data_IF_550212971241
#
_entry.id   IF_550212971241
#
_cell.length_a   1.000
_cell.length_b   1.000
_cell.length_c   1.000
_cell.angle_alpha   90.00
_cell.angle_beta   90.00
_cell.angle_gamma   90.00
#
_symmetry.space_group_name_H-M   'P 1'
#
loop_
_entity.id
_entity.type
_entity.pdbx_description
1 polymer ?
#
# COMPACT_ATOMS: atom_id res chain seq x y z
N UNK A 1 16.30 -32.84 -29.59
CA UNK A 1 14.94 -31.79 -29.61
C UNK A 1 15.31 -30.70 -28.46
N UNK A 2 15.77 -30.67 -27.60
CA UNK A 2 16.36 -29.66 -27.09
C UNK A 2 17.43 -28.65 -27.40
N UNK A 3 18.15 -29.15 -28.34
CA UNK A 3 19.25 -28.59 -28.84
C UNK A 3 18.69 -28.14 -30.23
N UNK A 4 17.89 -28.43 -31.24
CA UNK A 4 17.02 -27.85 -32.60
C UNK A 4 15.97 -26.75 -31.86
N UNK A 5 15.63 -27.05 -30.70
CA UNK A 5 14.96 -25.89 -30.00
C UNK A 5 15.03 -24.55 -29.64
N UNK A 6 16.54 -24.80 -28.84
CA UNK A 6 17.10 -23.62 -28.50
C UNK A 6 17.46 -22.64 -29.82
N UNK A 7 18.43 -23.63 -30.74
CA UNK A 7 18.63 -23.00 -31.87
C UNK A 7 17.45 -22.60 -32.61
N UNK A 8 16.20 -22.93 -32.71
CA UNK A 8 15.12 -22.19 -33.07
C UNK A 8 14.61 -20.77 -32.32
N UNK A 9 14.45 -21.05 -31.17
CA UNK A 9 14.76 -19.60 -30.42
C UNK A 9 15.43 -18.76 -30.39
N UNK A 10 16.88 -19.00 -30.61
CA UNK A 10 17.87 -17.97 -31.37
C UNK A 10 17.69 -17.38 -32.75
N UNK A 11 16.72 -18.28 -33.57
CA UNK A 11 17.02 -17.62 -34.82
C UNK A 11 15.83 -17.07 -34.94
N UNK A 12 14.36 -16.99 -33.76
CA UNK A 12 13.35 -16.26 -34.35
C UNK A 12 13.76 -14.85 -33.33
N UNK A 13 14.41 -14.75 -32.22
CA UNK A 13 15.01 -13.94 -31.91
C UNK A 13 15.42 -12.43 -32.61
N UNK A 14 16.35 -12.75 -33.44
CA UNK A 14 16.78 -11.85 -34.16
C UNK A 14 15.61 -11.33 -35.46
N UNK A 15 14.72 -12.17 -35.29
CA UNK A 15 13.82 -11.67 -36.47
C UNK A 15 12.72 -10.08 -36.28
N UNK A 16 13.04 -9.10 -36.70
CA UNK A 16 11.90 -8.08 -36.55
C UNK A 16 10.65 -8.43 -36.66
N UNK A 17 9.66 -7.52 -36.28
CA UNK A 17 8.72 -7.38 -35.73
C UNK A 17 7.65 -7.19 -37.78
N UNK A 18 7.05 -7.97 -38.16
CA UNK A 18 6.12 -7.80 -39.25
C UNK A 18 7.50 -7.74 -40.11
N UNK A 19 8.54 -8.76 -40.81
CA UNK A 19 9.16 -9.10 -41.59
C UNK A 19 8.83 -9.16 -43.01
N UNK A 20 9.51 -9.18 -43.77
CA UNK A 20 9.13 -8.74 -45.63
C UNK A 20 8.69 -10.37 -46.01
N UNK A 21 7.90 -10.77 -46.78
CA UNK A 21 7.42 -11.77 -47.38
C UNK A 21 8.09 -13.18 -47.16
N UNK A 22 9.75 -12.90 -47.57
CA UNK A 22 10.35 -13.98 -47.82
C UNK A 22 10.91 -14.38 -47.15
N UNK A 23 11.47 -13.79 -45.81
CA UNK A 23 11.48 -13.91 -44.19
C UNK A 23 10.19 -14.98 -43.55
N UNK A 24 9.11 -14.15 -44.30
CA UNK A 24 7.90 -15.07 -43.57
C UNK A 24 7.68 -16.72 -44.06
N UNK A 25 8.09 -16.92 -45.52
CA UNK A 25 8.15 -17.97 -46.19
C UNK A 25 9.25 -18.75 -45.77
N UNK A 26 10.62 -18.27 -45.27
CA UNK A 26 11.85 -19.19 -44.62
C UNK A 26 11.09 -19.68 -43.64
N UNK A 27 10.51 -18.61 -42.50
CA UNK A 27 10.02 -19.12 -41.11
C UNK A 27 8.96 -20.29 -41.32
N UNK A 28 8.25 -20.11 -42.00
CA UNK A 28 6.97 -20.93 -42.17
C UNK A 28 6.82 -22.53 -41.55
N UNK A 29 8.16 -23.41 -42.24
CA UNK A 29 8.25 -24.38 -41.51
C UNK A 29 8.38 -24.65 -40.48
N UNK A 30 9.05 -23.60 -39.14
CA UNK A 30 9.39 -23.67 -38.21
C UNK A 30 7.71 -23.76 -37.56
N UNK A 31 7.20 -22.70 -38.21
CA UNK A 31 5.50 -21.80 -37.27
C UNK A 31 4.69 -23.10 -37.36
N UNK A 32 4.65 -23.73 -38.47
CA UNK A 32 4.11 -25.03 -38.31
C UNK A 32 4.75 -26.18 -37.65
N UNK A 33 5.93 -26.20 -37.58
CA UNK A 33 6.45 -27.21 -36.68
C UNK A 33 6.26 -27.55 -35.39
N UNK A 34 6.03 -26.21 -34.79
CA UNK A 34 6.53 -26.33 -33.20
C UNK A 34 4.56 -26.63 -32.34
N UNK A 35 3.75 -26.08 -33.46
CA UNK A 35 2.42 -26.24 -32.56
C UNK A 35 2.00 -27.99 -33.16
N UNK A 36 2.94 -28.64 -33.39
CA UNK A 36 2.36 -30.30 -33.62
C UNK A 36 2.12 -30.93 -32.39
N UNK A 37 1.21 -31.68 -31.81
CA UNK A 37 0.18 -32.20 -30.88
C UNK A 37 1.26 -32.76 -29.96
N UNK A 38 2.26 -33.72 -30.46
CA UNK A 38 3.54 -33.86 -29.84
C UNK A 38 4.27 -33.00 -29.01
N UNK A 39 4.52 -31.72 -29.45
CA UNK A 39 5.43 -30.86 -28.69
C UNK A 39 4.63 -30.28 -27.98
N UNK A 40 3.24 -29.61 -27.69
CA UNK A 40 2.17 -28.67 -27.37
C UNK A 40 1.81 -30.11 -26.02
N UNK A 41 1.85 -31.04 -26.20
CA UNK A 41 1.64 -31.85 -24.93
C UNK A 41 2.86 -32.32 -24.45
N UNK A 42 3.83 -31.95 -24.37
CA UNK A 42 5.53 -32.16 -24.21
C UNK A 42 5.07 -31.97 -22.49
N UNK A 43 5.94 -33.08 -21.75
CA UNK A 43 5.85 -33.16 -20.54
C UNK A 43 7.22 -32.43 -19.18
N UNK A 44 8.39 -32.83 -20.31
CA UNK A 44 9.48 -32.18 -19.84
C UNK A 44 9.22 -30.78 -19.90
N UNK A 45 10.02 -29.69 -18.72
CA UNK A 45 9.99 -28.57 -18.26
C UNK A 45 10.70 -27.60 -19.44
N UNK A 46 11.85 -28.56 -19.61
CA UNK A 46 13.07 -27.86 -20.30
C UNK A 46 12.61 -27.53 -21.74
N UNK A 47 11.71 -28.53 -22.26
CA UNK A 47 10.90 -28.03 -23.51
C UNK A 47 9.90 -27.40 -23.72
N UNK A 48 9.39 -27.11 -22.14
CA UNK A 48 8.16 -26.66 -22.32
C UNK A 48 8.39 -24.83 -22.67
N UNK A 49 9.69 -24.71 -21.96
CA UNK A 49 10.18 -23.39 -21.43
C UNK A 49 10.81 -22.61 -22.63
N UNK A 50 11.40 -23.77 -23.69
CA UNK A 50 12.11 -23.53 -25.08
C UNK A 50 10.71 -23.18 -26.43
N UNK A 51 9.69 -24.04 -25.37
CA UNK A 51 8.82 -23.96 -26.68
C UNK A 51 7.77 -22.50 -26.50
N UNK A 52 7.76 -21.78 -25.14
CA UNK A 52 7.14 -21.19 -24.88
C UNK A 52 8.06 -19.72 -25.38
N UNK A 53 9.36 -20.07 -25.47
CA UNK A 53 10.52 -18.58 -26.36
C UNK A 53 10.06 -19.01 -27.43
N UNK A 54 10.16 -19.84 -28.08
CA UNK A 54 9.72 -20.06 -29.88
C UNK A 54 8.30 -19.14 -29.78
N UNK A 55 7.15 -19.76 -29.18
CA UNK A 55 6.12 -19.01 -29.40
C UNK A 55 5.98 -17.54 -28.86
N UNK A 56 6.46 -17.28 -28.09
CA UNK A 56 6.53 -15.71 -27.64
C UNK A 56 7.41 -15.11 -28.49
N UNK A 57 8.36 -15.27 -29.28
CA UNK A 57 8.93 -14.76 -30.53
C UNK A 57 8.34 -14.37 -31.34
N UNK A 58 7.82 -16.01 -31.77
CA UNK A 58 6.42 -15.98 -32.93
C UNK A 58 5.53 -15.08 -32.91
N UNK A 59 5.21 -14.92 -31.41
CA UNK A 59 3.80 -13.97 -31.39
C UNK A 59 4.06 -12.37 -31.64
N UNK A 60 5.58 -12.23 -31.90
CA UNK A 60 6.38 -10.65 -31.62
C UNK A 60 6.29 -10.47 -33.10
N UNK A 61 7.10 -11.61 -33.71
CA UNK A 61 6.98 -11.23 -35.09
C UNK A 61 6.13 -11.12 -36.12
N UNK A 62 5.06 -12.02 -35.96
CA UNK A 62 3.77 -11.82 -36.79
C UNK A 62 2.66 -10.79 -36.70
N UNK A 63 2.70 -10.15 -35.05
CA UNK A 63 1.70 -9.23 -34.63
C UNK A 63 2.00 -7.94 -35.61
N UNK A 64 1.10 -7.64 -36.20
CA UNK A 64 0.02 -7.75 -35.24
C UNK A 64 -1.62 -8.92 -35.69
N UNK A 65 -0.93 -9.46 -37.41
CA UNK A 65 -1.72 -10.65 -37.15
C UNK A 65 -1.24 -12.04 -36.47
N UNK A 66 -2.29 -12.75 -36.20
CA UNK A 66 -2.35 -13.62 -35.39
C UNK A 66 -1.85 -14.86 -36.13
N UNK A 67 -0.60 -16.17 -36.17
CA UNK A 67 0.09 -16.63 -36.76
C UNK A 67 -0.92 -18.31 -36.69
N UNK A 68 -1.57 -18.27 -36.06
CA UNK A 68 -2.92 -19.79 -35.36
C UNK A 68 -4.17 -19.48 -35.29
N UNK A 69 -5.02 -20.40 -35.18
CA UNK A 69 -6.00 -20.08 -34.64
C UNK A 69 -6.57 -20.35 -33.18
N UNK A 70 -7.73 -19.75 -32.76
CA UNK A 70 -7.74 -19.39 -30.92
C UNK A 70 -7.61 -20.47 -30.38
N UNK A 71 -7.63 -21.68 -30.66
CA UNK A 71 -7.53 -22.84 -29.89
C UNK A 71 -5.98 -22.91 -29.48
N UNK A 72 -5.08 -22.99 -30.46
CA UNK A 72 -3.58 -23.04 -30.89
C UNK A 72 -3.32 -21.63 -30.13
N UNK A 73 -3.86 -20.54 -30.18
CA UNK A 73 -3.21 -19.29 -29.27
C UNK A 73 -3.39 -20.28 -27.97
N UNK A 74 -4.77 -20.07 -27.46
CA UNK A 74 -4.76 -20.90 -26.08
C UNK A 74 -3.73 -21.76 -25.30
N UNK A 75 -3.86 -23.01 -26.18
CA UNK A 75 -2.79 -23.52 -25.67
C UNK A 75 -1.45 -23.04 -25.63
N UNK A 76 -1.09 -21.72 -26.68
CA UNK A 76 0.05 -21.10 -26.58
C UNK A 76 0.15 -20.28 -25.17
N UNK A 77 -0.76 -19.39 -25.38
CA UNK A 77 -0.69 -18.48 -24.09
C UNK A 77 -0.55 -19.38 -22.97
N UNK A 78 -1.00 -20.15 -22.28
CA UNK A 78 -1.35 -21.31 -21.20
C UNK A 78 0.37 -21.66 -20.97
N UNK A 79 1.22 -22.05 -22.10
CA UNK A 79 2.51 -22.38 -21.98
C UNK A 79 3.18 -21.00 -21.91
N UNK A 80 3.37 -19.98 -22.63
CA UNK A 80 3.70 -18.55 -21.79
C UNK A 80 3.44 -18.64 -20.59
N UNK A 81 2.32 -18.31 -20.12
CA UNK A 81 2.19 -18.08 -18.67
C UNK A 81 2.46 -18.89 -17.92
N UNK A 82 2.38 -20.08 -17.92
CA UNK A 82 3.32 -21.19 -17.14
C UNK A 82 4.67 -21.13 -17.05
N UNK A 83 5.37 -20.53 -17.87
CA UNK A 83 6.81 -20.52 -17.54
C UNK A 83 6.64 -19.24 -16.65
N UNK A 84 5.86 -17.99 -16.18
CA UNK A 84 5.91 -17.74 -15.21
C UNK A 84 6.46 -17.33 -13.62
N UNK A 85 5.68 -18.89 -13.13
CA UNK A 85 5.57 -19.64 -12.17
C UNK A 85 7.36 -19.70 -11.72
N UNK A 86 8.25 -19.91 -12.60
CA UNK A 86 9.84 -20.56 -12.10
C UNK A 86 10.74 -19.28 -11.90
N UNK A 87 10.38 -17.78 -12.28
CA UNK A 87 10.69 -17.40 -11.69
C UNK A 87 11.02 -17.13 -10.88
N UNK A 88 10.53 -17.16 -9.57
CA UNK A 88 10.42 -17.58 -8.13
C UNK A 88 11.98 -18.22 -7.65
N UNK A 89 12.69 -18.41 -8.54
CA UNK A 89 14.17 -19.46 -8.68
C UNK A 89 14.98 -18.35 -9.61
N UNK A 90 15.59 -17.25 -9.10
CA UNK A 90 16.59 -16.62 -9.28
C UNK A 90 17.44 -17.51 -9.87
N UNK A 91 18.02 -18.29 -9.07
CA UNK A 91 18.82 -18.90 -9.50
C UNK A 91 18.74 -20.12 -10.70
N UNK A 92 17.61 -20.32 -11.12
CA UNK A 92 17.83 -21.35 -12.34
C UNK A 92 17.91 -20.87 -13.48
N UNK A 93 18.96 -22.26 -14.14
CA UNK A 93 19.43 -21.74 -15.34
C UNK A 93 18.40 -21.19 -16.26
N UNK A 94 17.22 -21.66 -16.22
CA UNK A 94 16.49 -20.34 -17.53
C UNK A 94 16.02 -20.08 -16.87
N UNK A 95 16.27 -18.79 -15.93
CA UNK A 95 15.74 -17.77 -15.13
C UNK A 95 15.95 -16.23 -16.11
N UNK A 96 16.85 -16.09 -16.30
CA UNK A 96 17.22 -15.17 -17.91
C UNK A 96 16.18 -15.32 -18.93
N UNK A 97 16.16 -16.71 -19.95
CA UNK A 97 14.93 -17.00 -20.52
C UNK A 97 13.51 -16.72 -20.55
N UNK A 98 13.26 -17.18 -18.90
CA UNK A 98 12.02 -16.50 -18.52
C UNK A 98 11.65 -15.42 -18.55
N UNK A 99 12.71 -14.50 -17.91
CA UNK A 99 12.80 -13.13 -17.99
C UNK A 99 12.89 -12.77 -18.87
N UNK A 100 13.20 -13.21 -20.41
CA UNK A 100 13.35 -12.81 -21.61
C UNK A 100 12.06 -12.68 -22.30
N UNK A 101 10.95 -14.14 -22.03
CA UNK A 101 9.68 -14.18 -22.28
C UNK A 101 9.00 -12.67 -21.63
N UNK A 102 9.12 -12.83 -20.27
CA UNK A 102 7.99 -11.92 -19.49
C UNK A 102 8.62 -10.43 -20.45
N UNK A 103 9.86 -9.99 -20.31
CA UNK A 103 10.18 -8.41 -21.32
C UNK A 103 9.30 -8.22 -22.20
N UNK A 104 9.55 -9.84 -23.57
CA UNK A 104 8.48 -9.74 -24.57
C UNK A 104 7.64 -9.67 -25.09
N UNK A 105 6.52 -10.27 -23.86
CA UNK A 105 5.31 -10.09 -23.26
C UNK A 105 5.10 -8.70 -23.09
N UNK A 106 5.36 -8.00 -22.41
CA UNK A 106 5.35 -7.01 -21.77
C UNK A 106 5.64 -5.45 -22.86
N UNK A 107 6.77 -5.83 -23.58
CA UNK A 107 7.29 -4.71 -24.73
C UNK A 107 6.27 -4.98 -25.85
N UNK A 108 5.94 -6.04 -26.29
CA UNK A 108 5.21 -5.74 -27.05
C UNK A 108 3.41 -6.14 -27.09
N UNK A 109 3.25 -6.33 -25.81
CA UNK A 109 1.52 -6.33 -25.13
C UNK A 109 1.02 -7.65 -25.88
N UNK A 110 1.60 -8.69 -26.13
CA UNK A 110 1.26 -9.84 -26.28
C UNK A 110 0.11 -10.32 -25.37
N UNK A 111 -0.15 -9.84 -24.25
CA UNK A 111 -0.97 -9.86 -22.96
C UNK A 111 -2.31 -9.63 -23.83
N UNK A 112 -2.62 -9.16 -24.65
CA UNK A 112 -3.62 -8.43 -24.88
C UNK A 112 -4.54 -9.11 -25.53
N UNK A 113 -3.89 -10.08 -26.45
CA UNK A 113 -4.59 -11.30 -27.38
C UNK A 113 -5.18 -12.20 -26.68
N UNK A 114 -4.62 -12.27 -24.98
CA UNK A 114 -5.27 -13.19 -24.16
C UNK A 114 -7.11 -12.41 -23.83
N UNK A 115 -7.30 -11.55 -23.84
CA UNK A 115 -8.68 -10.76 -23.95
C UNK A 115 -9.19 -10.70 -25.08
N UNK A 116 -8.47 -10.37 -26.45
CA UNK A 116 -9.57 -11.16 -27.60
C UNK A 116 -9.95 -12.66 -27.80
N UNK A 117 -8.69 -13.62 -27.15
CA UNK A 117 -9.44 -15.11 -27.22
C UNK A 117 -10.63 -15.41 -25.54
N UNK A 118 -10.50 -14.65 -24.96
CA UNK A 118 -11.57 -14.85 -23.81
C UNK A 118 -10.79 -15.61 -22.05
N UNK A 119 -9.63 -15.55 -22.13
CA UNK A 119 -8.82 -16.49 -21.33
C UNK A 119 -8.90 -15.79 -19.98
N UNK A 120 -9.95 -15.81 -19.10
CA UNK A 120 -10.36 -14.91 -18.15
C UNK A 120 -9.58 -15.77 -17.05
N UNK A 121 -9.48 -17.05 -17.19
CA UNK A 121 -9.09 -17.83 -15.76
C UNK A 121 -7.67 -17.72 -16.21
N UNK A 122 -6.97 -17.79 -17.24
CA UNK A 122 -5.19 -17.62 -17.41
C UNK A 122 -4.99 -16.08 -17.18
N UNK A 123 -6.10 -15.53 -17.47
CA UNK A 123 -5.40 -13.76 -16.57
C UNK A 123 -5.23 -14.01 -15.69
N UNK A 124 -6.08 -14.01 -15.24
CA UNK A 124 -6.49 -14.56 -13.36
C UNK A 124 -5.50 -15.21 -12.86
N UNK A 125 -5.21 -16.37 -13.36
CA UNK A 125 -4.01 -17.24 -12.33
C UNK A 125 -2.51 -16.37 -12.34
N UNK A 126 -2.54 -16.00 -13.71
CA UNK A 126 -1.38 -15.14 -14.44
C UNK A 126 -0.77 -14.07 -13.22
N UNK A 127 -1.97 -13.05 -13.19
CA UNK A 127 -1.67 -12.04 -11.89
C UNK A 127 -1.93 -12.90 -10.17
N UNK A 128 -2.55 -13.95 -9.77
CA UNK A 128 -1.71 -14.39 -8.81
C UNK A 128 -0.83 -15.18 -8.57
N UNK A 129 -0.11 -15.30 -9.75
CA UNK A 129 1.18 -15.80 -10.02
C UNK A 129 2.34 -15.08 -9.61
N UNK A 130 2.24 -14.06 -10.52
CA UNK A 130 3.15 -12.63 -10.63
C UNK A 130 3.02 -11.96 -8.48
N UNK A 131 1.71 -12.20 -8.14
CA UNK A 131 1.64 -11.79 -6.83
C UNK A 131 2.70 -12.70 -5.73
N UNK A 132 2.56 -13.89 -5.59
CA UNK A 132 3.10 -15.28 -5.47
C UNK A 132 4.63 -14.73 -5.39
N UNK A 133 4.86 -14.79 -6.66
CA UNK A 133 6.49 -15.10 -6.71
C UNK A 133 7.13 -13.89 -6.93
N UNK A 134 6.41 -12.64 -6.92
CA UNK A 134 7.34 -11.80 -6.16
C UNK A 134 7.94 -10.96 -5.16
N UNK A 135 9.20 -11.42 -5.36
CA UNK A 135 10.10 -11.36 -4.33
C UNK A 135 10.89 -9.94 -4.12
N UNK A 136 11.99 -9.23 -3.34
CA UNK A 136 13.41 -8.57 -3.23
C UNK A 136 14.30 -8.57 -3.83
N UNK A 137 14.54 -10.44 -4.20
CA UNK A 137 15.46 -10.61 -4.94
C UNK A 137 15.34 -10.57 -6.53
N UNK A 138 14.18 -9.60 -6.62
CA UNK A 138 14.05 -9.75 -8.40
C UNK A 138 14.79 -7.99 -8.63
N UNK A 139 15.39 -7.89 -9.73
CA UNK A 139 15.77 -7.43 -10.47
C UNK A 139 14.65 -5.98 -10.63
N UNK A 140 14.71 -4.98 -10.61
CA UNK A 140 13.53 -3.92 -10.85
C UNK A 140 13.30 -3.98 -12.18
N UNK A 141 13.28 -4.55 -13.01
CA UNK A 141 13.29 -5.04 -14.57
C UNK A 141 12.15 -5.64 -14.57
N UNK A 142 12.13 -6.74 -13.96
CA UNK A 142 11.41 -7.85 -13.70
C UNK A 142 9.87 -8.13 -13.16
N UNK A 143 9.89 -7.16 -12.01
CA UNK A 143 8.93 -6.46 -11.35
C UNK A 143 7.93 -5.62 -12.05
N UNK A 144 8.82 -4.91 -12.71
CA UNK A 144 8.29 -3.34 -13.94
C UNK A 144 7.76 -4.42 -14.92
N UNK A 145 8.31 -5.44 -15.55
CA UNK A 145 7.66 -6.25 -16.80
C UNK A 145 6.37 -7.15 -16.33
N UNK A 146 6.54 -7.24 -14.93
CA UNK A 146 5.09 -7.87 -14.42
C UNK A 146 4.10 -7.05 -14.06
N UNK A 147 3.89 -5.76 -13.38
CA UNK A 147 3.42 -4.46 -13.74
C UNK A 147 2.80 -4.36 -14.17
N UNK A 148 3.87 -3.89 -15.22
CA UNK A 148 3.62 -3.51 -17.14
C UNK A 148 2.58 -4.74 -17.58
N UNK A 149 2.39 -5.82 -17.56
CA UNK A 149 1.91 -6.51 -18.14
C UNK A 149 -0.11 -6.73 -17.42
N UNK A 150 0.33 -6.66 -16.25
CA UNK A 150 -1.07 -6.12 -15.42
C UNK A 150 -1.93 -5.07 -15.75
N UNK A 151 -1.32 -4.28 -15.72
CA UNK A 151 -1.85 -2.78 -16.03
C UNK A 151 -2.11 -2.84 -17.29
N UNK A 152 -1.64 -3.58 -18.30
CA UNK A 152 -2.09 -3.47 -19.55
C UNK A 152 -3.01 -4.28 -20.35
N UNK A 153 -3.22 -5.42 -19.24
CA UNK A 153 -4.29 -6.24 -19.40
C UNK A 153 -5.64 -4.94 -18.36
N UNK A 154 -5.62 -4.44 -17.64
CA UNK A 154 -6.70 -3.80 -16.93
C UNK A 154 -7.00 -2.65 -17.57
N UNK A 155 -6.10 -1.41 -18.57
CA UNK A 155 -6.29 -0.67 -19.09
C UNK A 155 -7.38 -0.91 -20.56
N UNK A 156 -6.64 -2.66 -21.15
CA UNK A 156 -7.04 -2.97 -22.25
C UNK A 156 -8.63 -3.47 -21.84
N UNK A 157 -9.05 -4.47 -21.26
CA UNK A 157 -10.09 -4.75 -21.17
C UNK A 157 -11.40 -4.18 -20.70
N UNK A 158 -12.61 -4.20 -21.75
CA UNK A 158 -13.58 -3.92 -21.67
C UNK A 158 -14.48 -3.84 -20.13
N UNK A 159 -14.65 -4.83 -19.75
CA UNK A 159 -15.17 -5.24 -18.35
C UNK A 159 -13.92 -5.53 -16.75
N UNK A 160 -13.96 -5.14 -16.06
CA UNK A 160 -13.01 -5.98 -15.21
C UNK A 160 -13.31 -7.25 -14.62
N UNK A 161 -13.43 -8.11 -14.60
CA UNK A 161 -14.15 -9.56 -13.82
C UNK A 161 -13.81 -9.50 -12.20
N UNK A 162 -14.70 -10.00 -11.94
CA UNK A 162 -14.11 -9.75 -10.12
C UNK A 162 -13.43 -11.20 -9.44
N UNK A 163 -12.93 -11.69 -9.91
CA UNK A 163 -12.03 -12.83 -9.69
C UNK A 163 -10.62 -11.86 -10.18
N UNK A 164 -10.66 -11.54 -11.29
CA UNK A 164 -9.55 -10.57 -11.23
C UNK A 164 -9.04 -9.47 -10.53
N UNK A 165 -10.10 -8.35 -9.96
CA UNK A 165 -10.57 -7.76 -8.57
C UNK A 165 -9.89 -8.48 -7.57
N UNK A 166 -10.44 -9.40 -7.04
CA UNK A 166 -10.38 -10.09 -6.10
C UNK A 166 -8.93 -10.42 -5.66
N UNK A 167 -8.77 -11.06 -6.98
CA UNK A 167 -6.64 -11.43 -6.81
C UNK A 167 -5.88 -10.04 -6.53
N UNK A 168 -6.40 -8.79 -6.90
CA UNK A 168 -5.18 -7.93 -7.01
C UNK A 168 -5.58 -7.18 -5.41
N UNK A 169 -6.87 -7.13 -5.27
CA UNK A 169 -7.09 -6.55 -3.61
C UNK A 169 -6.85 -7.46 -2.41
N UNK A 170 -6.81 -8.76 -2.74
CA UNK A 170 -6.74 -9.89 -1.88
C UNK A 170 -4.48 -9.60 -1.22
N UNK A 171 -4.31 -9.14 -2.81
CA UNK A 171 -2.39 -8.59 -2.17
C UNK A 171 -2.51 -7.23 -1.41
N UNK A 172 -3.69 -6.59 -0.80
CA UNK A 172 -3.42 -5.35 0.00
C UNK A 172 -3.99 -5.83 1.41
N UNK A 173 -2.95 -4.77 2.02
CA UNK A 173 -3.06 -4.93 3.58
C UNK A 173 -2.19 -4.84 4.15
N UNK A 174 -1.66 -4.31 5.83
CA UNK A 174 -0.62 -4.39 6.38
C UNK A 174 -0.89 -5.65 6.76
N UNK A 175 -1.30 -6.31 7.39
CA UNK A 175 -1.58 -7.71 8.40
C UNK A 175 -2.02 -8.97 8.79
N UNK A 176 -1.44 -8.73 6.90
CA UNK A 176 -1.90 -10.17 6.31
C UNK A 176 -0.17 -11.06 6.19
N UNK A 177 -0.52 -12.14 6.76
CA UNK A 177 0.46 -13.12 7.22
C UNK A 177 0.60 -14.15 5.67
N UNK A 178 1.55 -14.08 5.34
CA UNK A 178 1.35 -15.02 4.12
C UNK A 178 1.72 -13.91 2.71
N UNK A 179 1.30 -13.21 2.75
CA UNK A 179 1.40 -12.03 1.73
C UNK A 179 2.88 -11.19 1.83
N UNK A 180 3.67 -11.32 0.66
CA UNK A 180 5.50 -10.16 0.28
C UNK A 180 4.71 -8.88 0.46
N UNK A 181 5.95 -8.11 1.02
CA UNK A 181 5.78 -7.05 0.65
C UNK A 181 6.21 -6.47 -0.73
N UNK A 182 6.67 -7.20 -1.25
CA UNK A 182 6.43 -7.06 -2.95
C UNK A 182 5.69 -7.26 -3.82
N UNK A 183 4.48 -8.26 -3.20
CA UNK A 183 3.32 -8.34 -4.14
C UNK A 183 2.38 -7.23 -3.30
N UNK A 184 1.98 -6.86 -2.34
CA UNK A 184 1.93 -5.44 -2.26
C UNK A 184 2.21 -4.42 -2.59
N UNK A 185 3.35 -4.25 -2.83
CA UNK A 185 3.69 -3.43 -3.16
C UNK A 185 3.82 -3.03 -4.90
N UNK A 186 3.85 -4.43 -6.07
CA UNK A 186 3.20 -4.57 -6.64
C UNK A 186 1.93 -4.38 -7.18
N UNK A 187 0.95 -4.82 -6.25
CA UNK A 187 -0.42 -4.51 -6.34
C UNK A 187 -0.90 -3.22 -6.61
N UNK A 188 -0.19 -2.29 -5.36
CA UNK A 188 -0.36 -0.96 -5.31
C UNK A 188 -0.05 -0.01 -6.49
N UNK A 189 1.02 -0.85 -7.30
CA UNK A 189 1.76 -0.08 -8.43
C UNK A 189 0.94 -0.59 -10.26
N UNK A 190 0.01 -1.48 -9.83
CA UNK A 190 -0.76 -2.05 -10.76
C UNK A 190 -2.09 -0.88 -10.50
N UNK A 191 -2.55 -0.90 -9.19
CA UNK A 191 -3.22 0.36 -9.50
C UNK A 191 -3.47 1.68 -9.27
N UNK A 192 -2.39 1.85 -8.53
CA UNK A 192 -1.90 3.59 -9.03
C UNK A 192 -1.90 3.56 -10.89
N UNK A 193 -1.31 2.95 -11.78
CA UNK A 193 -1.10 3.02 -12.83
C UNK A 193 -2.77 2.74 -13.41
N UNK A 194 -3.56 2.29 -12.93
CA UNK A 194 -5.16 1.74 -13.70
C UNK A 194 -5.74 2.04 -12.95
N UNK A 195 -5.36 3.08 -12.02
CA UNK A 195 -6.71 3.97 -11.21
C UNK A 195 -8.01 4.20 -11.60
N UNK A 196 -7.96 5.19 -12.55
CA UNK A 196 -9.22 5.26 -13.27
C UNK A 196 -9.91 4.07 -14.26
N UNK A 197 -9.34 3.17 -14.89
CA UNK A 197 -10.45 2.05 -15.14
C UNK A 197 -10.75 0.98 -13.88
N UNK A 198 -9.45 0.94 -12.63
CA UNK A 198 -10.29 0.59 -11.76
C UNK A 198 -11.30 1.07 -10.44
N UNK A 199 -11.40 2.73 -10.86
CA UNK A 199 -12.08 3.40 -9.86
C UNK A 199 -13.72 2.93 -9.94
N UNK A 200 -14.93 2.55 -10.53
CA UNK A 200 -16.03 1.91 -10.51
C UNK A 200 -15.93 0.37 -10.03
N UNK A 201 -15.17 -0.21 -10.07
CA UNK A 201 -14.84 -1.12 -9.63
C UNK A 201 -14.82 -1.32 -7.95
N UNK A 202 -13.84 -0.55 -7.65
CA UNK A 202 -12.94 -0.63 -6.44
C UNK A 202 -14.35 -0.01 -5.46
N UNK A 203 -14.52 1.52 -5.84
CA UNK A 203 -16.18 1.88 -5.52
C UNK A 203 -16.87 1.04 -4.92
N UNK A 204 -17.49 0.23 -6.29
CA UNK A 204 -18.53 -1.01 -5.97
C UNK A 204 -18.43 -1.80 -4.90
N UNK A 205 -16.90 -2.34 -5.07
CA UNK A 205 -16.49 -3.43 -3.93
C UNK A 205 -16.80 -2.68 -2.20
N UNK A 206 -16.31 -1.47 -2.32
CA UNK A 206 -15.89 -0.37 -0.91
C UNK A 206 -17.17 -0.82 -0.19
N UNK A 207 -18.56 0.51 -1.39
CA UNK A 207 -19.58 0.82 -1.02
C UNK A 207 -20.32 -0.78 -0.22
N UNK A 208 -20.00 -1.72 -1.19
CA UNK A 208 -21.06 -3.04 -1.02
C UNK A 208 -20.10 -3.77 0.73
N UNK A 209 -18.94 -3.50 0.57
CA UNK A 209 -18.63 -4.41 1.70
C UNK A 209 -18.38 -3.43 3.07
N UNK A 210 -18.82 -1.93 2.83
CA UNK A 210 -19.27 -1.52 3.92
C UNK A 210 -20.46 -1.42 4.23
N UNK A 211 -21.49 -1.46 3.35
CA UNK A 211 -23.33 -1.59 3.60
C UNK A 211 -23.45 -2.86 4.28
N UNK A 212 -22.07 -3.90 4.62
CA UNK A 212 -22.55 -5.22 4.91
C UNK A 212 -23.50 -5.92 3.68
N UNK A 213 -23.34 -5.64 3.06
CA UNK A 213 -23.58 -6.68 1.97
C UNK A 213 -23.32 -7.95 1.54
N UNK A 214 -22.03 -8.09 2.09
CA UNK A 214 -20.97 -9.30 1.22
C UNK A 214 -20.56 -9.72 2.64
N UNK A 215 -21.18 -10.32 3.95
CA UNK A 215 -20.64 -11.29 4.70
C UNK A 215 -20.95 -12.62 4.99
N UNK A 216 -21.26 -13.33 3.19
CA UNK A 216 -20.96 -14.25 2.65
C UNK A 216 -19.96 -14.96 1.11
N UNK A 217 -18.83 -15.06 1.41
CA UNK A 217 -18.73 -16.48 0.21
C UNK A 217 -17.05 -15.73 0.02
N UNK A 218 -16.10 -16.83 0.61
CA UNK A 218 -14.56 -17.10 0.24
C UNK A 218 -13.83 -15.62 0.68
N UNK A 219 -13.04 -15.87 1.98
CA UNK A 219 -11.88 -15.15 2.24
C UNK A 219 -12.18 -13.70 2.26
N UNK A 220 -12.50 -13.11 3.79
CA UNK A 220 -12.79 -11.91 3.49
C UNK A 220 -11.94 -10.98 3.76
N UNK A 221 -11.66 -10.42 2.62
CA UNK A 221 -10.57 -8.74 1.95
C UNK A 221 -11.01 -8.12 2.99
N UNK A 222 -10.50 -7.65 3.80
CA UNK A 222 -10.52 -6.11 4.92
C UNK A 222 -10.54 -5.18 4.26
N UNK A 223 -11.77 -4.67 3.68
CA UNK A 223 -12.16 -3.40 3.79
C UNK A 223 -10.94 -2.18 4.04
N UNK A 224 -10.98 -2.31 5.08
CA UNK A 224 -10.11 -0.94 5.95
C UNK A 224 -8.80 -1.01 5.81
N UNK A 225 -7.81 -2.29 5.69
CA UNK A 225 -6.62 -2.52 5.03
C UNK A 225 -6.70 -2.18 3.49
N UNK A 226 -7.72 -2.54 2.72
CA UNK A 226 -7.83 -2.21 1.24
C UNK A 226 -8.10 -0.46 0.96
N UNK A 227 -8.53 0.36 1.96
CA UNK A 227 -8.97 1.49 2.07
C UNK A 227 -7.67 2.35 2.51
N UNK A 228 -6.47 1.70 3.62
CA UNK A 228 -5.12 2.26 3.50
C UNK A 228 -4.53 1.90 2.56
N UNK A 229 -4.49 1.27 1.79
CA UNK A 229 -3.72 0.77 0.72
C UNK A 229 -4.05 1.89 -0.55
N UNK A 230 -5.39 1.88 -1.00
CA UNK A 230 -5.87 2.60 -1.87
C UNK A 230 -5.74 4.04 -1.68
N UNK A 231 -5.96 4.34 -0.91
CA UNK A 231 -5.57 5.72 -0.01
C UNK A 231 -3.52 6.35 -0.68
N UNK A 232 -3.00 5.61 -0.26
CA UNK A 232 -1.77 6.04 -0.46
C UNK A 232 -0.72 5.69 -2.40
N UNK A 233 -2.25 4.88 -3.25
CA UNK A 233 -1.61 5.09 -4.37
C UNK A 233 -2.90 5.90 -5.45
N UNK A 234 -4.15 5.60 -4.87
CA UNK A 234 -5.42 6.00 -5.61
C UNK A 234 -6.09 6.80 -4.98
N UNK A 235 -5.98 7.78 -4.09
CA UNK A 235 -6.84 8.64 -3.17
C UNK A 235 -7.84 8.65 -3.60
N UNK A 236 -8.54 9.38 -4.81
CA UNK A 236 -9.11 10.09 -5.59
C UNK A 236 -10.70 9.15 -5.33
N UNK A 237 -10.28 7.74 -5.64
CA UNK A 237 -11.25 6.73 -5.95
C UNK A 237 -12.18 6.48 -4.47
N UNK A 238 -11.53 6.86 -3.52
CA UNK A 238 -11.80 6.51 -2.11
C UNK A 238 -12.69 7.47 -1.45
N UNK A 239 -13.50 8.28 -2.34
CA UNK A 239 -14.05 9.76 -2.12
C UNK A 239 -15.39 8.96 -1.93
N UNK A 240 -15.77 8.25 -1.90
CA UNK A 240 -16.85 7.51 -2.15
C UNK A 240 -17.40 6.82 -0.35
N UNK A 241 -16.43 6.15 0.32
CA UNK A 241 -16.48 5.76 1.95
C UNK A 241 -16.31 6.66 2.51
N UNK A 242 -16.04 8.10 2.41
CA UNK A 242 -16.19 9.02 3.57
C UNK A 242 -17.35 9.08 4.50
N UNK A 243 -18.68 8.94 3.87
CA UNK A 243 -19.92 8.63 4.54
C UNK A 243 -19.99 7.42 5.25
N UNK A 244 -19.57 6.21 4.72
CA UNK A 244 -19.51 5.39 5.54
C UNK A 244 -18.68 5.10 6.63
N UNK A 245 -17.21 5.77 6.04
CA UNK A 245 -16.35 5.52 7.68
C UNK A 245 -16.86 6.61 8.59
N UNK A 246 -17.29 7.78 8.20
CA UNK A 246 -18.25 8.53 9.15
C UNK A 246 -19.04 8.13 10.03
N UNK A 247 -19.80 7.17 9.47
CA UNK A 247 -21.05 6.55 10.21
C UNK A 247 -20.69 5.44 10.91
N UNK A 248 -19.16 4.98 10.50
CA UNK A 248 -18.69 3.40 11.85
C UNK A 248 -17.80 4.52 13.01
N UNK A 249 -17.35 5.47 12.91
CA UNK A 249 -16.99 6.80 13.88
C UNK A 249 -17.83 6.94 14.68
N UNK A 250 -19.82 6.90 14.60
CA UNK A 250 -20.65 7.29 15.04
C UNK A 250 -21.26 6.39 15.41
N UNK A 251 -20.92 5.03 14.97
CA UNK A 251 -21.42 3.97 15.24
C UNK A 251 -21.46 3.93 17.10
N UNK A 252 -22.72 3.22 17.37
CA UNK A 252 -22.64 2.68 19.10
C UNK A 252 -21.90 1.06 19.54
N UNK A 253 -21.30 0.80 18.16
CA UNK A 253 -20.53 -0.59 18.26
C UNK A 253 -19.15 -0.02 18.82
N UNK A 254 -18.50 -0.20 19.75
CA UNK A 254 -17.04 0.27 20.42
C UNK A 254 -16.47 -0.50 19.37
N UNK A 255 -16.16 -1.54 18.57
CA UNK A 255 -15.63 -2.26 18.10
C UNK A 255 -15.41 -1.46 16.42
N UNK A 256 -16.35 -0.96 15.95
CA UNK A 256 -16.85 -0.59 14.65
C UNK A 256 -15.50 0.92 14.72
N UNK A 257 -16.34 1.62 16.03
CA UNK A 257 -15.23 2.85 16.33
C UNK A 257 -13.84 2.69 16.37
N UNK A 258 -13.44 1.75 17.16
CA UNK A 258 -12.13 1.33 17.40
C UNK A 258 -11.35 1.58 15.85
N UNK A 259 -11.69 0.11 15.39
CA UNK A 259 -11.45 -0.03 13.67
C UNK A 259 -11.30 1.39 12.72
N UNK A 260 -12.24 1.85 12.80
CA UNK A 260 -11.97 3.44 11.79
C UNK A 260 -11.36 4.44 12.72
N UNK A 261 -11.05 4.47 13.80
CA UNK A 261 -10.16 5.38 14.90
C UNK A 261 -8.60 4.83 14.35
N UNK A 262 -8.19 3.48 14.19
CA UNK A 262 -7.40 2.88 14.06
C UNK A 262 -7.09 3.17 12.45
N UNK A 263 -8.05 2.85 11.39
CA UNK A 263 -7.69 3.04 10.34
C UNK A 263 -6.96 4.39 9.63
N UNK A 264 -7.87 5.80 10.24
CA UNK A 264 -8.01 6.99 10.28
C UNK A 264 -6.69 7.50 10.61
N UNK A 265 -6.58 7.11 12.09
CA UNK A 265 -4.85 7.19 12.71
C UNK A 265 -3.93 6.83 11.81
N UNK A 266 -3.61 6.02 11.08
CA UNK A 266 -2.76 5.48 10.46
C UNK A 266 -2.75 6.12 9.15
N UNK A 267 -3.74 6.25 8.53
CA UNK A 267 -3.67 7.41 7.28
C UNK A 267 -3.57 8.73 7.61
N UNK A 268 -3.90 9.16 8.48
CA UNK A 268 -3.61 10.80 9.04
C UNK A 268 -1.98 10.71 9.33
N UNK A 269 -1.32 9.65 9.88
CA UNK A 269 -0.01 9.64 10.52
C UNK A 269 0.84 9.22 9.17
N UNK A 270 0.42 9.40 7.67
CA UNK A 270 1.41 8.87 7.27
C UNK A 270 2.74 10.27 6.52
N UNK A 271 3.46 9.80 6.37
CA UNK A 271 4.63 10.92 6.20
C UNK A 271 4.47 11.31 5.26
N UNK A 272 4.82 12.63 4.79
CA UNK A 272 4.69 13.35 3.41
C UNK A 272 3.23 13.51 3.00
N UNK A 273 2.14 13.40 3.80
CA UNK A 273 0.86 13.40 2.82
C UNK A 273 -0.04 14.09 3.57
N UNK A 274 -0.80 15.55 3.14
CA UNK A 274 -1.30 16.19 3.88
C UNK A 274 -2.75 15.54 4.27
N UNK A 275 -3.68 15.70 4.69
CA UNK A 275 -5.07 15.02 4.84
C UNK A 275 -5.85 16.28 3.70
N UNK A 276 -5.88 14.94 2.40
CA UNK A 276 -6.72 15.41 1.87
C UNK A 276 -8.00 16.09 1.48
N UNK A 277 -8.01 16.92 0.76
CA UNK A 277 -9.73 17.79 0.81
C UNK A 277 -10.31 16.59 0.86
N UNK A 278 -10.88 15.90 0.31
CA UNK A 278 -11.98 14.68 0.48
C UNK A 278 -12.14 14.34 1.57
N UNK A 279 -11.51 14.14 2.65
CA UNK A 279 -11.07 13.81 4.09
C UNK A 279 -11.16 14.57 5.30
N UNK A 280 -11.20 15.53 4.68
CA UNK A 280 -11.41 17.24 6.26
C UNK A 280 -12.30 16.63 6.58
N UNK A 281 -13.61 16.38 6.15
CA UNK A 281 -14.54 16.55 7.44
C UNK A 281 -14.03 14.87 8.32
N UNK A 282 -13.62 14.24 7.58
CA UNK A 282 -13.89 13.32 8.01
C UNK A 282 -12.65 12.85 9.23
N UNK A 283 -11.48 14.14 9.29
CA UNK A 283 -10.46 14.61 9.75
C UNK A 283 -10.74 15.12 11.15
N UNK A 284 -11.78 16.25 10.89
CA UNK A 284 -12.73 16.80 11.74
C UNK A 284 -13.77 15.83 12.97
N UNK A 285 -14.10 14.57 12.04
CA UNK A 285 -14.88 13.95 13.30
C UNK A 285 -13.95 12.74 13.63
N UNK A 286 -12.84 12.69 13.48
CA UNK A 286 -12.04 11.89 14.37
C UNK A 286 -11.77 12.53 15.42
N UNK A 287 -10.73 14.23 15.04
CA UNK A 287 -10.62 14.79 16.30
C UNK A 287 -12.16 14.87 17.38
N UNK A 288 -13.17 14.64 16.86
CA UNK A 288 -13.89 14.65 17.74
C UNK A 288 -14.29 13.31 18.85
N UNK A 289 -13.37 12.43 18.26
CA UNK A 289 -13.22 10.78 19.15
C UNK A 289 -12.76 11.27 20.28
N UNK A 290 -11.75 12.12 20.16
CA UNK A 290 -11.35 12.73 21.65
C UNK A 290 -12.03 12.75 22.99
N UNK A 291 -13.18 12.87 22.56
CA UNK A 291 -14.01 13.01 23.59
C UNK A 291 -15.20 12.04 23.60
N UNK A 292 -15.25 10.47 22.99
CA UNK A 292 -15.40 9.37 22.92
C UNK A 292 -16.21 9.05 24.22
N UNK A 293 -17.15 8.51 24.52
CA UNK A 293 -17.60 7.70 25.73
C UNK A 293 -16.39 6.65 26.38
N UNK A 294 -15.61 6.08 25.04
CA UNK A 294 -14.87 5.05 25.81
C UNK A 294 -13.71 5.27 26.07
N UNK A 295 -12.83 5.15 26.86
CA UNK A 295 -11.19 5.77 27.36
C UNK A 295 -10.66 5.41 26.30
N UNK A 296 -10.82 4.08 26.17
CA UNK A 296 -9.38 3.81 25.14
C UNK A 296 -9.54 3.93 24.03
N UNK A 297 -10.92 4.91 23.07
CA UNK A 297 -10.92 5.12 22.18
C UNK A 297 -10.36 6.49 22.21
N UNK A 298 -10.29 7.19 22.86
CA UNK A 298 -9.46 8.85 23.48
C UNK A 298 -8.26 8.62 23.28
N UNK A 299 -7.82 7.50 24.40
CA UNK A 299 -6.44 7.36 23.78
C UNK A 299 -5.69 6.81 22.93
N UNK A 300 -6.63 6.26 22.05
CA UNK A 300 -5.87 5.76 20.58
C UNK A 300 -5.71 7.06 19.82
N UNK A 301 -7.21 7.58 20.03
CA UNK A 301 -7.02 9.13 19.29
C UNK A 301 -5.74 10.20 19.27
N UNK A 302 -5.60 10.46 20.86
CA UNK A 302 -4.14 10.96 21.43
C UNK A 302 -3.04 10.09 20.85
N UNK A 303 -2.50 9.30 20.82
CA UNK A 303 -1.60 8.50 20.11
C UNK A 303 -1.17 8.57 18.83
N UNK A 304 -2.49 8.06 17.64
CA UNK A 304 -2.49 8.70 16.46
C UNK A 304 -2.06 10.15 16.02
N UNK A 305 -2.71 10.91 17.04
CA UNK A 305 -2.20 12.86 16.61
C UNK A 305 -1.03 12.66 17.40
N UNK A 306 -0.37 12.21 18.20
CA UNK A 306 1.00 12.02 18.45
C UNK A 306 1.85 11.88 17.62
N UNK A 307 1.75 10.40 16.87
CA UNK A 307 2.26 10.17 15.56
C UNK A 307 2.27 11.12 14.64
N UNK A 308 1.21 11.63 14.20
CA UNK A 308 1.05 12.38 13.19
C UNK A 308 1.82 13.83 13.57
N UNK A 309 2.03 14.60 14.44
CA UNK A 309 3.06 15.20 14.47
C UNK A 309 4.52 15.29 14.59
N UNK A 310 5.14 14.04 15.48
CA UNK A 310 6.37 13.35 15.34
C UNK A 310 6.40 13.66 13.79
N UNK A 311 5.86 12.44 12.70
CA UNK A 311 5.68 12.55 11.44
C UNK A 311 5.77 13.57 10.70
N UNK A 312 5.34 14.67 10.81
CA UNK A 312 4.96 16.25 10.06
C UNK A 312 4.93 17.15 10.91
N UNK A 313 5.53 17.75 11.80
CA UNK A 313 5.24 19.15 13.02
C UNK A 313 4.58 20.26 12.16
N UNK A 314 5.27 20.77 10.75
CA UNK A 314 4.95 21.42 10.18
C UNK A 314 3.56 21.49 9.34
N UNK A 315 3.08 20.36 9.08
CA UNK A 315 1.53 19.84 8.55
C UNK A 315 0.65 21.24 8.78
N UNK A 316 -0.14 21.78 8.04
CA UNK A 316 -1.30 22.74 8.15
C UNK A 316 -2.24 22.19 8.91
N UNK A 317 -2.76 20.87 9.41
CA UNK A 317 -3.38 20.50 10.32
C UNK A 317 -2.59 20.26 11.83
N UNK A 318 -1.59 20.84 12.03
CA UNK A 318 -0.77 20.67 13.57
C UNK A 318 -1.73 21.89 13.96
N UNK A 319 -1.53 22.95 14.12
CA UNK A 319 -1.80 23.88 14.95
C UNK A 319 -3.75 23.67 15.52
N UNK A 320 -4.78 23.07 14.69
CA UNK A 320 -5.64 22.28 15.02
C UNK A 320 -5.52 21.26 16.20
N UNK A 321 -4.75 20.22 15.49
CA UNK A 321 -4.21 19.02 16.57
C UNK A 321 -3.79 19.42 17.43
N UNK A 322 -2.95 20.19 17.96
CA UNK A 322 -2.32 20.90 19.28
C UNK A 322 -3.80 21.29 19.80
N UNK A 323 -4.05 22.27 19.61
CA UNK A 323 -5.36 22.70 20.16
C UNK A 323 -6.71 21.53 20.32
N UNK A 324 -6.43 20.70 19.81
CA UNK A 324 -7.91 19.52 20.35
C UNK A 324 -7.48 18.24 21.26
N UNK A 325 -5.88 18.15 21.45
CA UNK A 325 -5.35 17.88 22.37
C UNK A 325 -5.15 18.57 23.89
N UNK A 326 -4.79 19.72 23.85
CA UNK A 326 -5.19 20.57 24.88
C UNK A 326 -6.51 20.63 25.34
N UNK A 327 -7.56 20.80 24.40
CA UNK A 327 -9.21 20.89 25.08
C UNK A 327 -9.21 19.57 26.00
N UNK A 328 -8.15 18.57 26.21
CA UNK A 328 -7.99 17.27 26.65
C UNK A 328 -7.11 17.36 27.78
N UNK A 329 -6.51 18.22 28.59
CA UNK A 329 -5.71 18.28 29.68
C UNK A 329 -6.68 18.33 30.77
N UNK A 330 -7.81 18.45 31.02
CA UNK A 330 -9.23 18.85 31.65
C UNK A 330 -10.13 17.56 31.42
N UNK A 331 -9.68 16.40 30.88
CA UNK A 331 -10.62 15.30 30.58
C UNK A 331 -10.80 14.89 32.65
N UNK A 332 -12.16 13.99 32.15
CA UNK A 332 -12.59 13.80 33.64
C UNK A 332 -10.96 12.64 33.74
N UNK A 333 -10.97 11.60 32.99
CA UNK A 333 -9.92 10.47 33.45
C UNK A 333 -8.66 11.18 33.43
N UNK A 334 -7.74 10.36 34.05
CA UNK A 334 -6.72 10.81 34.98
C UNK A 334 -5.80 10.73 33.88
N UNK A 335 -6.01 8.80 33.19
CA UNK A 335 -4.97 8.55 32.00
C UNK A 335 -5.08 9.42 30.75
N UNK A 336 -6.18 10.01 30.59
CA UNK A 336 -6.30 10.70 29.01
C UNK A 336 -5.73 11.88 29.72
N UNK A 337 -5.83 12.98 30.74
CA UNK A 337 -4.69 14.08 30.73
C UNK A 337 -3.36 13.76 30.92
N UNK A 338 -2.81 12.62 31.35
CA UNK A 338 -1.37 12.13 31.69
C UNK A 338 -1.26 11.90 30.18
N UNK A 339 -1.98 11.13 29.26
CA UNK A 339 -1.63 10.71 27.46
C UNK A 339 -1.49 11.88 26.95
N UNK A 340 -2.50 13.12 27.23
CA UNK A 340 -2.11 14.21 26.48
C UNK A 340 -0.56 14.98 26.63
N UNK A 341 -0.16 15.11 28.29
CA UNK A 341 0.76 15.38 28.85
C UNK A 341 1.49 15.10 28.16
N UNK A 342 2.29 13.42 27.61
CA UNK A 342 2.89 12.49 27.34
C UNK A 342 3.64 13.27 26.02
N UNK A 343 2.04 13.23 25.17
CA UNK A 343 1.86 12.89 23.77
C UNK A 343 2.58 14.79 23.14
N UNK A 344 2.17 15.98 23.89
CA UNK A 344 2.79 16.96 23.59
C UNK A 344 3.55 17.30 23.81
N UNK A 345 4.38 16.80 24.69
CA UNK A 345 5.76 17.28 25.66
C UNK A 345 6.87 16.26 24.73
N UNK A 346 6.44 15.39 24.32
CA UNK A 346 7.12 14.17 23.21
C UNK A 346 7.29 14.48 21.96
N UNK A 347 6.18 15.81 21.38
CA UNK A 347 6.52 16.58 20.32
C UNK A 347 7.17 17.19 20.65
N UNK A 348 7.27 17.91 21.65
CA UNK A 348 8.16 19.12 21.57
C UNK A 348 9.30 19.19 22.47
N UNK A 349 10.04 17.24 22.86
CA UNK A 349 11.16 17.21 22.35
C UNK A 349 11.53 16.40 21.61
N UNK A 350 10.38 16.28 20.84
CA UNK A 350 11.50 15.51 19.12
C UNK A 350 11.69 16.45 18.42
N UNK A 351 10.91 18.28 18.49
CA UNK A 351 11.50 19.32 17.80
C UNK A 351 11.33 20.41 18.24
N UNK A 352 12.10 21.59 18.69
CA UNK A 352 12.03 22.48 18.91
C UNK A 352 11.14 24.17 18.40
N UNK A 353 10.08 24.13 18.61
CA UNK A 353 9.45 24.94 17.93
C UNK A 353 7.91 24.34 17.32
N UNK A 354 8.25 22.80 17.29
CA UNK A 354 7.14 22.01 17.09
C UNK A 354 5.43 22.55 17.09
N UNK A 355 5.82 22.82 18.86
CA UNK A 355 4.91 22.98 20.01
C UNK A 355 5.02 24.63 20.40
N UNK A 356 4.15 25.44 20.19
CA UNK A 356 4.07 27.32 20.97
C UNK A 356 3.91 26.77 22.40
N UNK A 357 5.19 27.65 22.77
CA UNK A 357 5.31 27.69 24.37
C UNK A 357 4.42 27.47 24.88
N UNK A 358 3.27 28.49 24.66
CA UNK A 358 2.30 29.09 25.29
C UNK A 358 1.37 27.45 25.61
N UNK A 359 1.80 26.61 24.41
CA UNK A 359 0.89 25.07 24.66
C UNK A 359 1.67 24.47 25.86
N UNK A 360 3.01 24.68 25.98
CA UNK A 360 3.71 24.05 27.00
C UNK A 360 3.48 24.84 28.43
N UNK A 361 3.04 25.98 28.33
CA UNK A 361 2.70 26.84 29.84
C UNK A 361 1.27 25.93 30.32
N UNK A 362 0.33 25.75 29.01
CA UNK A 362 -0.94 25.27 29.59
C UNK A 362 -0.64 23.95 29.42
N UNK A 363 -0.10 22.72 29.57
CA UNK A 363 0.64 21.67 29.83
C UNK A 363 1.04 21.53 31.59
N UNK A 364 1.92 22.69 31.68
CA UNK A 364 2.67 23.10 32.90
C UNK A 364 1.63 23.79 34.08
N UNK A 365 0.43 23.39 33.65
CA UNK A 365 -0.91 23.70 34.42
C UNK A 365 -0.97 22.27 35.34
N UNK A 366 -0.73 21.37 34.67
CA UNK A 366 -0.99 20.06 35.28
C UNK A 366 0.02 19.79 36.27
N UNK A 367 0.83 20.16 36.71
CA UNK A 367 1.42 20.41 38.00
C UNK A 367 0.59 20.21 39.01
N UNK A 368 -0.30 21.20 39.24
CA UNK A 368 -1.58 21.36 40.23
C UNK A 368 -2.86 20.40 39.76
N UNK A 369 -2.73 19.71 39.21
CA UNK A 369 -3.63 18.53 38.58
C UNK A 369 -4.49 17.72 40.36
N UNK A 370 -5.57 17.28 40.34
CA UNK A 370 -5.69 16.81 41.30
C UNK A 370 -5.40 15.31 41.39
N UNK A 371 -4.92 14.10 40.60
CA UNK A 371 -4.40 12.79 40.55
C UNK A 371 -2.84 13.44 40.43
N UNK A 372 -2.41 12.71 41.34
CA UNK A 372 -0.77 12.95 41.53
C UNK A 372 -0.45 11.91 40.99
N UNK A 373 -0.74 10.92 39.82
CA UNK A 373 -0.17 10.60 38.91
C UNK A 373 0.13 11.76 37.67
N UNK A 374 -1.01 12.65 37.48
CA UNK A 374 -0.52 13.20 36.57
C UNK A 374 0.21 14.75 37.02
N UNK A 375 0.42 14.95 38.44
CA UNK A 375 1.03 15.85 38.57
C UNK A 375 2.75 15.45 38.60
N UNK A 376 3.03 14.40 39.18
CA UNK A 376 4.78 13.77 39.28
C UNK A 376 4.72 13.37 38.03
N UNK A 377 4.01 12.38 37.39
CA UNK A 377 4.38 13.17 35.47
C UNK A 377 4.12 13.85 34.61
N UNK A 378 3.90 15.46 34.90
CA UNK A 378 3.87 16.34 34.43
C UNK A 378 5.35 17.15 34.95
N UNK A 379 5.50 16.89 35.97
CA UNK A 379 6.89 17.26 36.54
C UNK A 379 7.98 16.90 35.58
N UNK A 380 7.78 15.43 35.67
CA UNK A 380 9.21 14.57 34.95
C UNK A 380 9.44 15.28 33.84
N UNK A 381 8.28 14.93 32.66
CA UNK A 381 8.05 15.80 31.70
C UNK A 381 8.52 17.10 30.64
N UNK A 382 8.42 17.93 32.13
CA UNK A 382 8.65 19.46 31.88
C UNK A 382 10.18 19.34 32.49
N UNK A 383 10.51 18.86 33.08
CA UNK A 383 12.29 18.56 33.73
C UNK A 383 12.72 17.86 31.94
N UNK A 384 12.28 16.80 31.27
CA UNK A 384 12.80 16.61 29.99
C UNK A 384 12.74 17.44 28.82
N UNK A 385 12.02 18.40 28.90
CA UNK A 385 12.00 19.87 28.08
C UNK A 385 12.80 20.23 28.56
N UNK A 386 12.84 20.64 29.99
CA UNK A 386 14.26 21.59 30.40
C UNK A 386 15.21 21.21 30.25
N UNK A 387 15.82 20.16 30.55
CA UNK A 387 17.09 19.21 30.24
C UNK A 387 17.50 19.08 28.83
N UNK A 388 16.34 19.02 27.78
CA UNK A 388 16.83 19.20 26.55
C UNK A 388 17.24 20.56 25.99
N UNK A 389 16.62 21.66 26.47
CA UNK A 389 16.87 22.85 26.42
C UNK A 389 17.96 23.11 26.61
N UNK A 390 18.72 22.71 27.40
CA UNK A 390 20.05 23.27 28.44
C UNK A 390 21.26 22.25 27.22
N UNK A 391 20.39 21.57 26.96
CA UNK A 391 21.67 20.41 26.15
C UNK A 391 22.11 21.25 24.89
N UNK A 392 20.80 22.31 24.24
CA UNK A 392 20.66 22.33 22.77
C UNK A 392 21.13 23.90 22.95
N UNK A 393 20.90 24.58 24.34
CA UNK A 393 21.50 25.60 24.55
C UNK A 393 23.02 26.04 24.36
N UNK A 394 23.67 24.94 24.14
CA UNK A 394 25.13 25.14 24.23
C UNK A 394 26.11 25.33 23.02
N UNK A 395 25.32 25.08 22.02
CA UNK A 395 24.99 25.21 20.53
C UNK A 395 24.85 25.75 19.36
N UNK A 396 23.60 26.77 19.99
CA UNK A 396 23.42 27.73 18.88
C UNK A 396 22.69 28.93 19.05
N UNK A 397 23.39 30.43 17.77
CA UNK A 397 23.11 31.31 18.20
C UNK A 397 21.64 31.68 18.01
N UNK A 398 20.33 30.77 17.74
CA UNK A 398 18.87 30.83 17.43
C UNK A 398 17.92 30.97 18.48
N UNK A 399 17.12 32.01 17.99
CA UNK A 399 16.09 32.54 19.10
C UNK A 399 14.98 31.14 19.70
N UNK A 400 15.43 30.29 20.33
CA UNK A 400 14.58 29.21 20.70
C UNK A 400 13.53 30.00 21.80
N UNK A 401 12.68 29.61 21.48
CA UNK A 401 11.05 29.58 23.40
C UNK A 401 12.27 29.44 24.70
N UNK A 402 12.07 30.50 24.92
CA UNK A 402 12.75 30.73 26.55
C UNK A 402 11.83 29.76 27.39
N UNK A 403 12.28 28.77 27.78
CA UNK A 403 12.60 27.83 28.97
C UNK A 403 12.39 27.94 30.04
N UNK A 404 13.29 29.24 30.27
CA UNK A 404 14.07 29.66 31.57
C UNK A 404 12.66 29.51 32.58
N UNK A 405 11.60 29.68 32.77
CA UNK A 405 10.32 29.68 33.78
C UNK A 405 10.18 28.15 34.43
N UNK A 406 10.68 27.33 33.54
CA UNK A 406 10.60 25.77 34.07
C UNK A 406 10.95 25.39 35.76
N UNK A 407 12.31 25.56 35.66
CA UNK A 407 12.23 25.35 37.16
C UNK A 407 11.90 25.69 38.11
N UNK A 408 11.42 27.36 38.17
CA UNK A 408 10.84 28.14 38.84
C UNK A 408 9.27 27.42 38.61
N UNK A 409 8.88 27.00 37.84
CA UNK A 409 7.26 26.31 38.00
C UNK A 409 7.67 24.95 38.80
N UNK A 410 8.53 24.02 38.98
CA UNK A 410 8.90 23.12 39.58
C UNK A 410 9.28 23.04 40.99
N UNK A 411 10.19 24.34 41.40
CA UNK A 411 10.24 24.50 42.62
C UNK A 411 9.53 25.17 43.31
N UNK A 412 8.28 25.32 42.94
CA UNK A 412 7.14 25.33 43.52
C UNK A 412 5.94 24.86 43.96
N UNK A 413 6.52 23.78 43.48
CA UNK A 413 5.61 22.55 43.69
C UNK A 413 6.09 22.04 44.94
N UNK A 414 7.42 21.80 45.75
CA UNK A 414 7.44 21.84 47.04
C UNK A 414 6.59 22.42 48.32
N UNK A 415 6.15 23.05 47.85
CA UNK A 415 5.07 24.15 48.97
C UNK A 415 3.29 23.18 48.79
N UNK A 416 3.26 22.37 47.70
CA UNK A 416 2.77 21.53 47.71
C UNK A 416 2.55 19.96 48.18
N UNK A 417 1.64 20.12 49.44
CA UNK A 417 1.36 18.55 50.30
C UNK A 417 1.56 17.54 49.74
N UNK A 418 1.16 16.96 48.26
CA UNK A 418 1.06 15.73 47.47
C UNK A 418 2.97 15.83 47.30
N UNK A 419 3.63 16.66 46.92
CA UNK A 419 5.20 16.65 46.78
C UNK A 419 5.90 16.59 48.03
N UNK A 420 5.78 16.30 49.40
CA UNK A 420 6.26 16.56 50.62
C UNK A 420 6.03 14.63 50.86
#
# INVERSE_FOLDING_TARGET
MLIVLQQAAECLHGIEQSPGSSVMEAIQPCLTAVVRKELLKHQDQDVKVLLATCFCEITRITAPEAPYSDDVLRTIFRLIVGTFGGLADVNSHYFSRRVAILETVARYRACVVMLDLECNDLITDMFRTFLEIVSENHEANVVKSMQTIMALIIEESEIIHQSLLHVLLSALGRKKTGISLSARKLARGVIEQSAGKLEPYIKKFLTSSLAGANSSANGHIDHHEVIFDVYQCAPRVLKVVVPYITGELLADEVEMRSKSVELLGELFSLPGVPVLESFKSLFIEFLKRLTDRVVEIRLSVIEHLKKCLISNHSRPEAPEIIKALCDRLLDYEENVRKQVVAAVCDVACHEFGAVPIETIKLVAERVRDKSLLVKCYTMERLADIYKLYCLKGSDSSTNFDNFEWIPGKILRCIYDKDFR
#
